data_IF_345022360028
#
_entry.id   IF_345022360028
#
_cell.length_a   1.000
_cell.length_b   1.000
_cell.length_c   1.000
_cell.angle_alpha   90.00
_cell.angle_beta   90.00
_cell.angle_gamma   90.00
#
_symmetry.space_group_name_H-M   'P 1'
#
loop_
_entity.id
_entity.type
_entity.pdbx_description
1 polymer ?
#
# COMPACT_ATOMS: atom_id res chain seq x y z
N UNK A 1 -22.54 -24.76 44.62
CA UNK A 1 -23.93 -24.59 44.06
C UNK A 1 -23.96 -25.15 43.21
N UNK A 2 -24.73 -26.90 43.11
CA UNK A 2 -24.79 -27.44 41.16
C UNK A 2 -25.70 -26.33 41.04
N UNK A 3 -25.80 -26.20 39.70
CA UNK A 3 -26.77 -25.87 38.78
C UNK A 3 -28.04 -26.11 38.84
N UNK A 4 -29.04 -25.41 38.95
CA UNK A 4 -30.20 -26.17 39.61
C UNK A 4 -30.76 -26.71 38.00
N UNK A 5 -31.74 -27.70 38.80
CA UNK A 5 -32.25 -29.22 37.79
C UNK A 5 -33.41 -27.83 36.85
N UNK A 6 -32.81 -28.28 35.55
CA UNK A 6 -33.37 -27.80 34.23
C UNK A 6 -34.96 -28.16 34.22
N UNK A 7 -35.92 -27.48 34.39
CA UNK A 7 -37.03 -27.39 34.37
C UNK A 7 -37.26 -27.19 32.83
N UNK A 8 -38.04 -28.07 31.80
CA UNK A 8 -38.45 -27.94 30.10
C UNK A 8 -39.12 -26.81 29.75
N UNK A 9 -40.14 -26.88 30.39
CA UNK A 9 -41.22 -26.15 30.33
C UNK A 9 -41.60 -24.58 30.56
N UNK A 10 -39.83 -24.04 30.78
CA UNK A 10 -39.26 -22.51 31.17
C UNK A 10 -38.14 -22.00 30.24
N UNK A 11 -38.18 -23.01 29.05
CA UNK A 11 -36.58 -22.78 28.35
C UNK A 11 -36.76 -23.46 26.90
N UNK A 12 -37.54 -22.22 26.03
CA UNK A 12 -37.45 -22.81 24.62
C UNK A 12 -35.79 -23.18 24.20
N UNK A 13 -35.24 -24.64 24.29
CA UNK A 13 -34.43 -24.91 23.17
C UNK A 13 -34.47 -24.35 21.57
N UNK A 14 -33.68 -23.46 22.13
CA UNK A 14 -33.49 -22.64 20.32
C UNK A 14 -32.19 -23.90 19.68
N UNK A 15 -31.97 -24.69 18.62
CA UNK A 15 -31.41 -24.86 17.98
C UNK A 15 -30.29 -24.28 17.02
N UNK A 16 -29.03 -23.68 17.13
CA UNK A 16 -28.28 -22.96 16.21
C UNK A 16 -27.71 -23.70 15.56
N UNK A 17 -27.71 -24.09 14.50
CA UNK A 17 -27.11 -24.71 13.48
C UNK A 17 -25.54 -23.87 13.57
N UNK A 18 -24.56 -23.99 13.72
CA UNK A 18 -22.77 -23.80 13.74
C UNK A 18 -22.71 -23.88 12.38
N UNK A 19 -21.78 -22.92 11.57
CA UNK A 19 -21.34 -23.25 10.85
C UNK A 19 -20.23 -23.63 10.65
N UNK A 20 -19.45 -24.82 10.31
CA UNK A 20 -18.24 -25.81 10.25
C UNK A 20 -17.35 -25.69 9.24
N UNK A 21 -16.13 -25.77 9.17
CA UNK A 21 -15.02 -25.72 8.23
C UNK A 21 -14.75 -27.16 7.97
N UNK A 22 -14.99 -27.57 7.05
CA UNK A 22 -14.24 -28.87 6.40
C UNK A 22 -13.26 -29.16 5.49
N UNK A 23 -11.93 -29.84 5.82
CA UNK A 23 -11.09 -29.99 4.67
C UNK A 23 -11.67 -31.18 3.88
N UNK A 24 -11.82 -31.52 2.43
CA UNK A 24 -11.86 -32.12 1.52
C UNK A 24 -10.75 -32.44 0.57
N UNK A 25 -10.02 -33.10 1.05
CA UNK A 25 -8.86 -33.25 -0.30
C UNK A 25 -9.02 -34.80 -1.11
N UNK A 26 -9.36 -34.06 -2.22
CA UNK A 26 -10.19 -35.34 -3.36
C UNK A 26 -9.06 -35.27 -3.87
N UNK A 27 -8.65 -36.78 -5.12
CA UNK A 27 -7.84 -36.97 -6.02
C UNK A 27 -8.76 -37.56 -7.27
N UNK A 28 -8.82 -36.57 -8.55
CA UNK A 28 -9.84 -37.51 -9.28
C UNK A 28 -9.25 -38.87 -9.70
N UNK A 29 -10.51 -39.68 -9.73
CA UNK A 29 -10.29 -41.06 -10.21
C UNK A 29 -10.03 -41.58 -8.82
N UNK A 30 -10.02 -41.87 -7.49
CA UNK A 30 -10.12 -41.66 -6.45
C UNK A 30 -11.28 -42.39 -5.51
N UNK A 31 -11.57 -43.36 -5.44
CA UNK A 31 -13.22 -43.55 -4.46
C UNK A 31 -13.49 -43.15 -3.08
N UNK A 32 -12.07 -42.75 -2.44
CA UNK A 32 -11.92 -42.12 -0.76
C UNK A 32 -11.37 -40.98 -1.14
N UNK A 33 -11.46 -40.03 -0.42
CA UNK A 33 -10.78 -38.68 -0.29
C UNK A 33 -9.80 -39.27 0.40
N UNK A 34 -8.73 -38.53 0.73
CA UNK A 34 -7.47 -38.11 0.81
C UNK A 34 -7.15 -37.93 2.39
N UNK A 35 -8.35 -36.87 2.81
CA UNK A 35 -8.67 -35.74 3.98
C UNK A 35 -10.31 -35.95 3.99
N UNK A 36 -10.83 -35.86 5.01
CA UNK A 36 -12.06 -35.53 5.28
C UNK A 36 -12.31 -35.04 6.67
N UNK A 37 -11.93 -34.25 7.00
CA UNK A 37 -11.37 -33.75 8.95
C UNK A 37 -12.02 -32.33 8.92
N UNK A 38 -12.65 -31.97 9.94
CA UNK A 38 -12.62 -30.47 10.37
C UNK A 38 -11.55 -29.67 10.13
N UNK A 39 -11.39 -28.50 9.63
CA UNK A 39 -10.47 -27.79 9.46
C UNK A 39 -9.50 -27.16 10.78
N UNK A 40 -7.97 -27.30 10.61
CA UNK A 40 -7.37 -27.14 12.00
C UNK A 40 -7.22 -25.88 12.41
N UNK A 41 -7.53 -24.86 11.43
CA UNK A 41 -7.70 -23.50 12.32
C UNK A 41 -9.14 -23.35 12.75
N UNK A 42 -10.00 -24.10 12.77
CA UNK A 42 -11.35 -24.14 13.35
C UNK A 42 -11.49 -24.61 14.59
N UNK A 43 -11.91 -23.87 16.23
CA UNK A 43 -12.85 -22.51 15.45
C UNK A 43 -12.20 -21.36 15.63
N UNK A 44 -10.94 -21.17 15.74
CA UNK A 44 -10.82 -19.78 15.86
C UNK A 44 -10.56 -18.57 14.80
N UNK A 45 -10.55 -19.22 13.96
CA UNK A 45 -11.08 -18.61 12.40
C UNK A 45 -12.49 -19.20 11.65
N UNK A 46 -12.93 -18.40 11.27
CA UNK A 46 -14.71 -18.82 10.51
C UNK A 46 -14.42 -18.49 9.05
N UNK A 47 -13.26 -18.57 8.49
CA UNK A 47 -13.27 -18.29 7.29
C UNK A 47 -12.28 -19.25 6.22
N UNK A 48 -12.43 -19.18 5.34
CA UNK A 48 -11.32 -19.80 4.12
C UNK A 48 -9.52 -19.71 5.29
N UNK A 49 -8.91 -20.08 4.67
CA UNK A 49 -7.81 -19.84 5.34
C UNK A 49 -6.22 -19.06 3.88
N UNK A 50 -7.73 -18.96 2.54
CA UNK A 50 -7.19 -18.57 1.34
C UNK A 50 -7.59 -17.15 0.95
N UNK A 51 -6.34 -16.65 1.20
CA UNK A 51 -6.68 -14.98 1.17
C UNK A 51 -5.83 -14.30 0.48
N UNK A 52 -6.81 -14.36 -1.08
CA UNK A 52 -6.08 -13.68 -2.26
C UNK A 52 -6.01 -12.63 -2.07
N UNK A 53 -5.04 -11.90 -2.73
CA UNK A 53 -4.84 -10.39 -3.65
C UNK A 53 -5.68 -10.58 -4.93
N UNK A 54 -6.53 -9.44 -5.09
CA UNK A 54 -7.07 -9.10 -6.02
C UNK A 54 -6.74 -7.16 -6.28
N UNK A 55 -5.88 -7.39 -7.98
CA UNK A 55 -5.75 -5.91 -8.32
C UNK A 55 -6.75 -5.03 -8.30
N UNK A 56 -7.50 -5.60 -9.08
CA UNK A 56 -8.79 -5.20 -9.55
C UNK A 56 -10.27 -5.80 -9.02
N UNK A 57 -11.06 -5.23 -8.47
CA UNK A 57 -12.75 -6.13 -8.62
C UNK A 57 -13.99 -5.75 -8.13
N UNK A 58 -14.09 -5.91 -9.13
CA UNK A 58 -15.89 -5.19 -9.06
C UNK A 58 -17.23 -6.01 -8.54
N UNK A 59 -17.57 -5.07 -8.03
CA UNK A 59 -19.53 -5.93 -7.82
C UNK A 59 -20.57 -5.84 -8.42
N UNK A 60 -19.70 -5.70 -9.89
CA UNK A 60 -20.98 -5.62 -10.94
C UNK A 60 -21.94 -7.52 -10.63
N UNK A 61 -23.33 -6.89 -11.30
CA UNK A 61 -23.21 -8.07 -11.31
C UNK A 61 -23.22 -9.12 -12.79
N UNK A 62 -22.62 -9.37 -12.78
CA UNK A 62 -22.06 -10.56 -13.83
C UNK A 62 -22.24 -11.57 -13.21
N UNK A 63 -22.74 -12.16 -14.67
CA UNK A 63 -23.80 -13.68 -14.71
C UNK A 63 -23.05 -14.64 -15.48
N UNK A 64 -22.78 -15.92 -15.21
CA UNK A 64 -22.34 -17.07 -16.08
C UNK A 64 -21.01 -16.93 -16.68
N UNK A 65 -20.42 -16.70 -17.80
CA UNK A 65 -19.21 -16.83 -18.02
C UNK A 65 -18.08 -15.21 -17.78
N UNK A 66 -18.85 -14.54 -17.84
CA UNK A 66 -18.72 -12.76 -17.68
C UNK A 66 -18.02 -12.84 -16.24
N UNK A 67 -18.27 -13.88 -15.37
CA UNK A 67 -17.92 -13.67 -13.95
C UNK A 67 -16.59 -13.62 -14.00
N UNK A 68 -15.55 -13.92 -14.63
CA UNK A 68 -14.03 -13.69 -15.02
C UNK A 68 -14.02 -12.21 -15.35
N UNK A 69 -14.90 -12.15 -15.91
CA UNK A 69 -14.31 -9.79 -15.69
C UNK A 69 -14.24 -9.50 -14.50
N UNK A 70 -14.70 -9.62 -13.10
CA UNK A 70 -15.34 -9.74 -12.24
C UNK A 70 -13.93 -9.04 -11.12
N UNK A 71 -12.99 -10.36 -11.67
CA UNK A 71 -11.46 -9.92 -10.99
C UNK A 71 -10.43 -9.41 -12.47
N UNK A 72 -10.11 -8.42 -12.09
CA UNK A 72 -8.71 -8.13 -13.12
C UNK A 72 -7.42 -7.78 -12.93
N UNK A 73 -6.64 -7.66 -13.65
CA UNK A 73 -5.07 -7.54 -13.30
C UNK A 73 -4.92 -5.82 -14.33
N UNK A 74 -4.17 -5.73 -13.49
CA UNK A 74 -3.49 -4.14 -13.92
C UNK A 74 -3.91 -3.95 -15.50
N UNK A 75 -3.51 -4.89 -16.39
CA UNK A 75 -2.83 -4.72 -17.58
C UNK A 75 -4.13 -5.54 -18.65
N UNK A 76 -5.41 -6.04 -18.16
CA UNK A 76 -6.64 -6.35 -18.80
C UNK A 76 -7.26 -5.50 -19.68
N UNK A 77 -7.51 -4.34 -19.11
CA UNK A 77 -7.95 -3.12 -19.73
C UNK A 77 -7.12 -2.83 -21.00
N UNK A 78 -5.69 -3.16 -21.04
CA UNK A 78 -4.96 -2.66 -21.61
C UNK A 78 -4.59 -3.01 -22.93
N UNK A 79 -4.99 -4.46 -23.34
CA UNK A 79 -5.03 -5.59 -24.50
C UNK A 79 -4.98 -5.36 -25.37
N UNK A 80 -6.49 -4.71 -25.40
CA UNK A 80 -6.75 -3.91 -27.05
C UNK A 80 -6.17 -2.67 -27.10
N UNK A 81 -5.48 -1.86 -26.36
CA UNK A 81 -4.71 -0.81 -27.39
C UNK A 81 -3.64 -0.98 -27.40
N UNK A 82 -2.63 -2.06 -26.76
CA UNK A 82 -1.80 -3.06 -27.54
C UNK A 82 -2.15 -3.66 -28.67
N UNK A 83 -3.21 -4.52 -28.82
CA UNK A 83 -4.05 -4.85 -30.40
C UNK A 83 -3.60 -4.21 -31.54
N UNK A 84 -4.49 -2.67 -31.18
CA UNK A 84 -4.16 -1.93 -32.37
C UNK A 84 -2.74 -1.41 -32.33
N UNK A 85 -2.23 -1.27 -31.67
CA UNK A 85 -0.74 -0.33 -32.04
C UNK A 85 0.42 -1.52 -32.73
N UNK A 86 -0.08 -2.92 -32.02
CA UNK A 86 1.02 -3.76 -32.62
C UNK A 86 0.36 -3.83 -34.24
N UNK A 87 -0.97 -3.85 -34.03
CA UNK A 87 -1.74 -4.19 -35.86
C UNK A 87 -1.49 -3.21 -36.85
N UNK A 88 -1.04 -2.01 -36.45
CA UNK A 88 -1.23 -0.70 -36.89
C UNK A 88 0.18 -0.43 -37.43
N UNK A 89 1.36 -1.02 -36.46
CA UNK A 89 2.83 -1.10 -36.71
C UNK A 89 3.07 -1.40 -37.61
N UNK A 90 2.65 -3.12 -37.93
CA UNK A 90 2.91 -4.38 -38.87
C UNK A 90 2.39 -3.36 -40.01
N UNK A 91 1.24 -3.25 -39.90
CA UNK A 91 0.67 -2.45 -41.58
C UNK A 91 1.47 -1.56 -42.27
N UNK A 92 1.94 -0.55 -41.04
CA UNK A 92 2.89 0.55 -42.06
C UNK A 92 4.29 0.19 -42.39
N UNK A 93 4.67 -1.41 -41.41
CA UNK A 93 6.00 -1.55 -41.90
C UNK A 93 5.78 -2.55 -42.99
N UNK A 94 4.64 -3.04 -43.00
CA UNK A 94 4.37 -4.14 -44.53
C UNK A 94 4.39 -2.60 -45.69
N UNK A 95 3.26 -1.52 -45.19
CA UNK A 95 3.20 -0.93 -46.54
C UNK A 95 4.60 -0.12 -47.14
N UNK A 96 5.39 0.38 -45.94
CA UNK A 96 6.67 0.78 -46.13
C UNK A 96 7.54 0.22 -47.21
N UNK A 97 7.82 -1.57 -46.92
CA UNK A 97 8.20 -2.61 -47.63
C UNK A 97 8.02 -2.17 -49.18
N UNK A 98 6.62 -2.62 -49.29
CA UNK A 98 5.80 -2.74 -50.24
C UNK A 98 5.80 -1.38 -51.17
N UNK A 99 5.88 -0.01 -50.75
CA UNK A 99 6.04 0.92 -51.17
C UNK A 99 7.08 1.26 -52.35
N UNK A 100 7.87 0.19 -51.74
CA UNK A 100 9.67 0.46 -52.65
C UNK A 100 9.70 -0.45 -53.76
N UNK A 101 8.90 -1.33 -54.49
CA UNK A 101 8.82 -2.05 -55.40
C UNK A 101 7.87 -1.41 -56.50
N UNK A 102 7.43 -0.36 -56.78
CA UNK A 102 6.69 0.71 -57.70
C UNK A 102 7.13 0.32 -58.86
N UNK A 103 5.72 -0.30 -59.69
CA UNK A 103 6.08 -0.37 -61.44
C UNK A 103 6.17 0.75 -62.17
N UNK A 104 5.71 0.01 -63.32
CA UNK A 104 6.09 1.35 -64.85
C UNK A 104 4.21 1.26 -65.22
N UNK A 105 3.56 2.13 -65.63
CA UNK A 105 2.79 2.09 -66.96
C UNK A 105 3.09 2.47 -68.00
N UNK A 106 3.16 1.14 -69.16
CA UNK A 106 3.38 1.39 -70.41
C UNK A 106 2.27 0.99 -71.42
N UNK A 107 2.52 1.49 -72.71
CA UNK A 107 2.13 0.75 -73.83
C UNK A 107 2.61 -0.25 -74.08
N UNK A 108 1.96 -1.27 -74.60
CA UNK A 108 2.43 -2.18 -75.47
C UNK A 108 3.54 -2.04 -76.33
N UNK A 109 4.99 -2.88 -76.34
CA UNK A 109 6.28 -2.91 -76.80
C UNK A 109 6.76 -1.18 -76.69
N UNK A 110 6.78 -0.55 -75.66
CA UNK A 110 7.49 1.08 -75.33
C UNK A 110 9.01 0.56 -74.90
N UNK A 111 8.72 -0.39 -74.19
CA UNK A 111 10.47 -0.96 -73.68
C UNK A 111 11.88 -1.20 -74.50
N UNK A 112 12.72 -0.95 -74.48
CA UNK A 112 13.83 -1.51 -75.52
C UNK A 112 14.61 -3.02 -74.82
N UNK A 113 14.48 -2.95 -73.58
CA UNK A 113 14.80 -4.41 -72.93
C UNK A 113 13.51 -4.18 -71.51
N UNK A 114 12.71 -5.57 -71.88
CA UNK A 114 11.62 -5.72 -71.14
C UNK A 114 12.45 -6.61 -69.71
N UNK A 115 13.04 -7.21 -69.98
CA UNK A 115 13.55 -7.81 -69.04
C UNK A 115 14.72 -7.13 -67.87
N UNK A 116 15.37 -6.30 -68.71
CA UNK A 116 15.85 -5.27 -67.51
C UNK A 116 15.41 -4.38 -66.60
N UNK A 117 14.02 -4.09 -67.58
CA UNK A 117 12.95 -3.45 -66.42
C UNK A 117 12.20 -4.42 -65.76
N UNK A 118 12.01 -5.10 -66.00
CA UNK A 118 11.70 -6.61 -64.74
C UNK A 118 12.57 -6.27 -63.69
N UNK A 119 13.78 -7.31 -64.30
CA UNK A 119 14.86 -7.27 -62.98
C UNK A 119 14.92 -6.02 -61.79
N UNK A 120 15.04 -4.95 -62.71
CA UNK A 120 16.13 -3.62 -62.49
C UNK A 120 15.14 -2.16 -62.15
N UNK A 121 14.02 -2.50 -62.70
CA UNK A 121 13.53 -1.07 -62.68
C UNK A 121 12.80 -0.73 -61.37
N UNK A 122 13.19 -0.99 -60.67
CA UNK A 122 13.04 -0.71 -58.74
C UNK A 122 13.86 -0.23 -58.16
N UNK A 123 15.17 -0.88 -59.09
CA UNK A 123 16.63 0.07 -58.60
C UNK A 123 17.05 0.84 -58.50
N UNK A 124 17.76 1.48 -57.70
CA UNK A 124 18.60 2.90 -57.67
C UNK A 124 19.37 2.64 -58.17
N UNK A 125 19.56 3.58 -59.50
CA UNK A 125 20.84 4.32 -60.46
C UNK A 125 21.00 3.58 -61.72
N UNK A 126 19.57 3.08 -61.99
CA UNK A 126 19.60 1.88 -63.05
C UNK A 126 18.62 2.85 -64.38
N UNK A 127 19.67 3.49 -65.91
CA UNK A 127 19.37 4.13 -66.29
C UNK A 127 18.31 3.00 -67.42
N UNK A 128 17.12 3.39 -67.77
CA UNK A 128 16.11 2.48 -68.38
C UNK A 128 15.82 3.32 -70.36
N UNK A 129 16.24 2.59 -71.05
CA UNK A 129 15.80 3.48 -72.27
C UNK A 129 14.59 2.91 -72.73
N UNK A 130 13.57 4.06 -73.29
CA UNK A 130 12.33 3.67 -74.14
C UNK A 130 12.48 4.11 -75.93
N UNK A 131 11.86 3.34 -76.44
CA UNK A 131 11.56 3.18 -78.50
C UNK A 131 11.11 4.76 -78.19
N UNK A 132 11.80 5.49 -79.37
CA UNK A 132 11.41 7.05 -79.52
C UNK A 132 10.31 6.82 -80.91
N UNK A 133 9.58 7.84 -80.36
CA UNK A 133 8.13 7.79 -80.86
C UNK A 133 7.06 7.18 -79.71
N UNK A 134 7.52 6.55 -78.78
CA UNK A 134 6.09 6.15 -77.93
C UNK A 134 6.06 7.10 -77.29
N UNK A 135 4.61 6.85 -76.20
CA UNK A 135 4.67 7.68 -74.83
C UNK A 135 5.66 7.57 -73.69
N UNK A 136 6.26 8.19 -72.99
CA UNK A 136 7.53 8.12 -72.01
C UNK A 136 6.95 7.26 -70.83
N UNK A 137 7.20 6.09 -70.79
CA UNK A 137 6.63 5.36 -69.52
C UNK A 137 6.59 5.91 -68.07
N UNK A 138 5.24 5.50 -67.26
CA UNK A 138 5.55 6.56 -66.37
C UNK A 138 5.39 5.62 -65.01
N UNK A 139 6.06 5.80 -63.86
CA UNK A 139 5.98 5.16 -62.51
C UNK A 139 5.34 4.84 -61.92
N UNK A 140 4.75 4.35 -61.66
CA UNK A 140 3.44 4.15 -60.54
C UNK A 140 4.41 4.84 -59.12
N UNK A 141 3.89 5.71 -58.43
CA UNK A 141 4.37 6.52 -57.47
C UNK A 141 3.77 5.52 -56.25
N UNK A 142 3.98 4.81 -55.80
CA UNK A 142 3.68 4.13 -54.21
C UNK A 142 2.67 5.14 -53.50
N UNK A 143 1.87 4.98 -52.88
CA UNK A 143 0.52 5.47 -51.89
C UNK A 143 1.05 5.96 -50.67
N UNK A 144 1.35 6.98 -50.67
CA UNK A 144 1.83 7.75 -49.46
C UNK A 144 1.74 6.92 -47.89
N UNK A 145 2.50 7.14 -47.14
CA UNK A 145 2.27 6.27 -46.12
C UNK A 145 1.06 6.78 -45.17
N UNK A 146 0.08 6.09 -44.74
CA UNK A 146 -1.19 6.23 -44.43
C UNK A 146 -1.37 6.96 -43.21
N UNK A 147 -1.45 8.32 -42.94
CA UNK A 147 -0.94 9.04 -41.77
C UNK A 147 -2.21 8.32 -40.52
N UNK A 148 -3.47 7.43 -41.02
CA UNK A 148 -3.93 7.44 -39.79
C UNK A 148 -3.19 6.03 -39.29
N UNK A 149 -2.82 5.37 -39.67
CA UNK A 149 -2.17 4.64 -38.87
C UNK A 149 -1.19 4.97 -38.24
N UNK A 150 -0.55 5.95 -38.62
CA UNK A 150 0.64 6.74 -37.82
C UNK A 150 0.23 7.33 -36.54
N UNK A 151 -0.95 7.99 -36.70
CA UNK A 151 -1.74 8.43 -36.04
C UNK A 151 -2.60 7.57 -34.48
N UNK A 152 -2.85 6.28 -35.17
CA UNK A 152 -3.56 5.54 -34.30
C UNK A 152 -2.28 4.85 -33.64
N UNK A 153 -1.35 4.28 -34.05
CA UNK A 153 0.14 3.94 -33.59
C UNK A 153 -0.17 4.68 -32.63
N UNK A 154 0.68 6.20 -32.49
CA UNK A 154 0.83 7.07 -31.11
C UNK A 154 -0.49 7.59 -30.14
N UNK A 155 -1.48 7.02 -30.44
CA UNK A 155 -2.98 7.58 -29.69
C UNK A 155 -2.88 6.14 -29.11
N UNK A 156 -2.61 5.35 -29.44
CA UNK A 156 -2.53 3.66 -28.74
C UNK A 156 -1.88 3.55 -27.84
N UNK A 157 -0.74 4.29 -28.05
CA UNK A 157 0.68 4.35 -27.21
C UNK A 157 0.49 5.23 -25.84
N UNK A 158 -0.54 6.27 -26.24
CA UNK A 158 -0.86 7.32 -25.01
C UNK A 158 -1.98 6.22 -24.24
N UNK A 159 -2.99 6.29 -24.88
CA UNK A 159 -3.79 5.19 -24.09
C UNK A 159 -3.32 4.15 -23.17
N UNK A 160 -2.29 3.18 -23.87
CA UNK A 160 -1.60 2.03 -22.77
C UNK A 160 -1.01 3.08 -21.75
N UNK A 161 -0.04 4.11 -21.85
CA UNK A 161 0.14 4.74 -20.64
C UNK A 161 -1.12 5.21 -19.25
N UNK A 162 -1.94 5.78 -20.21
CA UNK A 162 -3.55 6.34 -19.54
C UNK A 162 -3.98 5.49 -19.17
N UNK A 163 -4.29 3.97 -19.11
CA UNK A 163 -5.16 3.04 -18.85
C UNK A 163 -4.12 2.37 -17.46
N UNK A 164 -2.80 2.52 -17.92
CA UNK A 164 -1.63 1.81 -16.76
C UNK A 164 -1.45 2.64 -15.67
N UNK A 165 -2.63 4.00 -15.72
CA UNK A 165 -2.21 5.03 -14.25
C UNK A 165 -0.59 5.30 -14.37
N UNK A 166 -0.12 5.47 -15.83
CA UNK A 166 1.55 6.53 -15.69
C UNK A 166 1.23 7.34 -16.47
N UNK A 167 0.82 8.35 -15.17
CA UNK A 167 0.84 9.56 -15.88
C UNK A 167 2.58 10.62 -15.62
N UNK A 168 2.62 10.97 -16.51
CA UNK A 168 3.97 11.60 -16.69
C UNK A 168 4.36 12.87 -15.50
N UNK A 169 3.40 12.96 -14.46
CA UNK A 169 3.39 14.04 -13.84
C UNK A 169 4.35 13.21 -12.61
N UNK A 170 3.98 11.42 -12.39
CA UNK A 170 4.85 10.37 -11.72
C UNK A 170 6.04 10.42 -12.19
N UNK A 171 5.99 10.65 -13.23
CA UNK A 171 7.63 10.07 -14.08
C UNK A 171 8.41 11.30 -14.01
N UNK A 172 7.68 12.37 -13.34
CA UNK A 172 8.96 13.61 -13.21
C UNK A 172 9.00 14.43 -14.65
N UNK A 173 8.61 13.89 -15.47
CA UNK A 173 8.76 14.48 -17.18
C UNK A 173 8.14 16.20 -16.79
N UNK A 174 9.31 16.63 -17.01
CA UNK A 174 8.94 18.34 -17.05
C UNK A 174 8.49 18.81 -18.11
N UNK A 175 7.65 18.86 -18.62
CA UNK A 175 7.44 20.09 -19.59
C UNK A 175 7.73 21.13 -19.32
N UNK A 176 8.51 21.67 -19.16
CA UNK A 176 9.71 23.30 -18.77
C UNK A 176 7.91 23.92 -18.06
N UNK A 177 8.13 24.52 -17.13
CA UNK A 177 7.19 25.42 -16.31
C UNK A 177 7.55 25.75 -15.15
N UNK A 178 7.36 27.19 -14.24
CA UNK A 178 8.32 27.68 -12.82
C UNK A 178 6.59 27.11 -12.50
N UNK A 179 6.47 25.72 -11.91
CA UNK A 179 4.96 25.47 -10.91
C UNK A 179 5.56 25.68 -9.66
N UNK A 180 4.37 25.98 -9.03
CA UNK A 180 4.81 25.95 -7.79
C UNK A 180 4.85 24.71 -6.89
N UNK A 181 5.37 24.62 -6.20
CA UNK A 181 5.89 23.33 -5.57
C UNK A 181 4.38 22.55 -4.81
N UNK A 182 3.76 22.94 -4.58
CA UNK A 182 2.31 23.14 -3.60
C UNK A 182 1.64 22.37 -5.45
N UNK A 183 1.96 22.83 -6.49
CA UNK A 183 1.16 22.39 -7.65
C UNK A 183 1.83 20.90 -7.93
N UNK A 184 3.25 20.71 -8.10
CA UNK A 184 3.88 19.68 -8.58
C UNK A 184 3.46 18.68 -7.50
N UNK A 185 3.16 18.95 -5.99
CA UNK A 185 3.13 18.05 -5.16
C UNK A 185 1.78 17.52 -5.12
N UNK A 186 0.12 18.22 -5.66
CA UNK A 186 -0.65 18.45 -6.05
C UNK A 186 -1.32 17.20 -7.10
N UNK A 187 -0.37 17.27 -8.42
CA UNK A 187 -0.36 16.85 -8.93
C UNK A 187 0.07 15.06 -8.91
N UNK A 188 0.69 14.92 -8.15
CA UNK A 188 1.90 13.77 -7.28
C UNK A 188 0.55 13.17 -6.80
N UNK A 189 -0.15 13.60 -5.80
CA UNK A 189 -1.25 13.19 -5.50
C UNK A 189 -2.59 12.55 -6.23
N UNK A 190 -2.55 13.64 -7.12
CA UNK A 190 -3.20 12.75 -8.47
C UNK A 190 -3.17 11.73 -9.07
N UNK A 191 -2.07 11.74 -9.81
CA UNK A 191 -1.38 10.76 -9.71
C UNK A 191 -1.41 8.99 -9.62
N UNK A 192 -1.71 9.50 -7.91
CA UNK A 192 -1.55 8.42 -7.14
C UNK A 192 -2.87 7.88 -6.75
N UNK A 193 -4.22 8.56 -7.39
CA UNK A 193 -5.39 8.54 -7.20
C UNK A 193 -5.55 6.98 -8.02
N UNK A 194 -5.17 6.94 -8.93
CA UNK A 194 -5.09 5.79 -10.11
C UNK A 194 -4.74 4.88 -9.84
N UNK A 195 -3.60 4.89 -8.82
CA UNK A 195 -2.89 3.23 -8.62
C UNK A 195 -4.08 3.17 -6.74
N UNK A 196 -4.03 3.98 -6.18
CA UNK A 196 -4.65 3.79 -5.02
C UNK A 196 -5.39 2.69 -4.78
N UNK A 197 -6.26 2.34 -5.87
CA UNK A 197 -7.33 0.80 -5.77
C UNK A 197 -7.17 -0.45 -5.26
N UNK A 198 -5.54 -0.45 -6.16
CA UNK A 198 -4.46 -1.36 -5.97
C UNK A 198 -3.96 -1.76 -4.71
N UNK A 199 -3.92 -0.58 -3.55
CA UNK A 199 -3.10 -0.10 -2.48
C UNK A 199 -3.72 -0.53 -1.67
N UNK A 200 -5.33 -0.15 -1.75
CA UNK A 200 -6.63 -0.36 -1.18
C UNK A 200 -6.65 -2.22 -1.01
N UNK A 201 -6.83 -2.54 -1.85
CA UNK A 201 -7.07 -4.22 -2.21
C UNK A 201 -5.92 -4.61 -1.44
N UNK A 202 -4.51 -4.29 -1.52
CA UNK A 202 -3.24 -5.21 -0.80
C UNK A 202 -3.49 -4.65 0.97
N UNK A 203 -3.76 -3.72 1.32
CA UNK A 203 -4.00 -3.40 2.36
C UNK A 203 -5.40 -4.37 2.96
N UNK A 204 -6.32 -4.36 2.50
CA UNK A 204 -7.16 -5.22 2.94
C UNK A 204 -7.05 -6.53 2.87
N UNK A 205 -6.19 -7.18 2.11
CA UNK A 205 -5.61 -8.34 2.02
C UNK A 205 -4.33 -8.50 2.80
N UNK A 206 -3.50 -7.84 2.86
CA UNK A 206 -2.84 -7.75 4.64
C UNK A 206 -3.60 -7.41 5.44
N UNK A 207 -4.21 -7.02 6.22
CA UNK A 207 -5.42 -6.96 7.53
C UNK A 207 -6.21 -8.40 7.67
N UNK A 208 -6.97 -8.88 6.55
CA UNK A 208 -7.33 -9.98 6.19
C UNK A 208 -6.21 -11.48 6.79
N UNK A 209 -4.77 -11.22 6.34
CA UNK A 209 -3.44 -12.25 6.38
C UNK A 209 -3.35 -11.80 8.41
N UNK A 210 -3.24 -10.49 8.53
CA UNK A 210 -2.89 -10.66 9.71
C UNK A 210 -3.74 -10.60 10.36
N UNK A 211 -5.33 -10.94 10.56
CA UNK A 211 -6.07 -11.63 11.70
C UNK A 211 -6.35 -12.63 11.38
N UNK A 212 -5.67 -13.44 10.15
CA UNK A 212 -5.69 -14.85 10.02
C UNK A 212 -4.30 -15.23 10.99
N UNK A 213 -3.22 -14.66 10.88
CA UNK A 213 -1.88 -14.65 11.14
C UNK A 213 -2.71 -14.80 13.19
N UNK A 214 -3.00 -13.87 13.56
CA UNK A 214 -3.28 -13.71 14.60
C UNK A 214 -4.51 -14.41 15.40
N UNK A 215 -5.41 -14.72 14.78
CA UNK A 215 -6.27 -16.25 15.39
C UNK A 215 -4.74 -17.32 15.64
N UNK A 216 -4.42 -17.44 14.84
CA UNK A 216 -3.55 -19.05 15.34
C UNK A 216 -2.50 -18.73 16.09
N UNK A 217 -2.29 -17.31 16.35
CA UNK A 217 -1.00 -17.24 17.32
C UNK A 217 -0.74 -18.21 18.55
N UNK A 218 -1.76 -18.44 19.28
CA UNK A 218 -2.29 -19.22 20.11
C UNK A 218 -1.89 -20.59 19.81
N UNK A 219 -1.94 -21.65 19.07
CA UNK A 219 -1.33 -22.47 18.58
C UNK A 219 0.22 -22.80 18.27
N UNK A 220 0.60 -21.49 18.08
CA UNK A 220 2.59 -21.79 17.51
C UNK A 220 2.80 -20.78 18.81
N UNK A 221 2.80 -20.05 19.96
CA UNK A 221 3.25 -19.48 20.97
C UNK A 221 2.31 -20.33 21.97
N UNK A 222 3.49 -20.97 23.06
CA UNK A 222 3.11 -21.27 24.48
C UNK A 222 3.25 -19.55 25.33
N UNK A 223 2.97 -19.42 26.49
CA UNK A 223 3.13 -18.54 27.64
C UNK A 223 4.35 -18.25 27.91
N UNK A 224 5.37 -18.96 27.88
CA UNK A 224 6.71 -19.13 28.54
C UNK A 224 7.50 -19.15 27.12
N UNK A 225 7.14 -19.54 25.77
CA UNK A 225 7.62 -19.15 24.76
C UNK A 225 7.38 -17.93 23.94
N UNK A 226 6.37 -17.19 24.42
CA UNK A 226 6.29 -15.64 24.17
C UNK A 226 6.72 -14.67 25.10
N UNK A 227 7.26 -15.13 26.53
CA UNK A 227 7.88 -14.76 27.69
C UNK A 227 9.40 -14.24 26.60
N UNK A 228 9.66 -15.23 26.45
CA UNK A 228 11.16 -15.59 25.72
C UNK A 228 11.22 -14.33 24.74
N UNK A 229 10.68 -14.17 23.75
CA UNK A 229 10.47 -13.77 22.41
C UNK A 229 9.88 -12.29 23.12
N UNK A 230 9.24 -11.74 23.42
CA UNK A 230 8.81 -10.38 24.19
C UNK A 230 10.37 -9.39 24.50
N UNK A 231 10.71 -10.27 25.66
CA UNK A 231 12.35 -9.90 26.40
C UNK A 231 11.68 -9.60 27.55
N UNK A 232 12.48 -9.60 28.75
CA UNK A 232 12.49 -8.57 29.88
C UNK A 232 12.24 -7.29 30.01
N UNK A 233 13.15 -6.60 29.01
CA UNK A 233 12.99 -4.92 29.14
C UNK A 233 11.26 -4.34 28.54
N UNK A 234 10.89 -5.61 27.87
CA UNK A 234 9.01 -5.26 27.15
C UNK A 234 8.88 -5.13 28.90
N UNK A 235 8.80 -6.41 29.43
CA UNK A 235 8.31 -7.28 30.67
C UNK A 235 8.07 -5.83 31.83
N UNK A 236 9.50 -5.60 32.12
CA UNK A 236 9.90 -4.68 33.10
C UNK A 236 8.94 -3.62 32.89
N UNK A 237 9.01 -3.13 31.12
CA UNK A 237 8.06 -1.33 30.81
C UNK A 237 6.49 -1.77 30.84
N UNK A 238 6.26 -2.93 30.84
CA UNK A 238 4.32 -3.19 30.42
C UNK A 238 4.32 -3.68 31.41
N UNK A 239 4.64 -3.98 32.58
CA UNK A 239 3.98 -5.11 34.01
C UNK A 239 5.01 -4.53 35.02
N UNK A 240 5.14 -3.27 35.37
CA UNK A 240 5.47 -2.73 36.54
C UNK A 240 5.68 -3.79 38.06
N UNK A 241 6.14 -3.84 38.71
CA UNK A 241 6.24 -4.65 39.91
C UNK A 241 5.43 -3.89 40.70
N UNK A 242 4.33 -5.35 41.66
CA UNK A 242 3.79 -4.94 42.58
C UNK A 242 4.35 -4.49 43.66
N UNK A 243 3.79 -3.42 44.61
CA UNK A 243 4.54 -2.62 45.21
C UNK A 243 3.68 -3.30 46.43
N UNK A 244 4.35 -3.96 47.56
CA UNK A 244 3.61 -4.32 48.73
C UNK A 244 4.18 -3.15 49.98
N UNK A 245 2.72 -2.47 51.12
CA UNK A 245 3.25 -2.25 51.87
C UNK A 245 4.00 -3.03 53.16
N UNK A 246 5.05 -3.47 53.12
CA UNK A 246 6.16 -3.90 54.02
C UNK A 246 5.25 -3.37 55.82
N UNK A 247 4.57 -4.84 56.77
CA UNK A 247 4.18 -4.49 57.85
C UNK A 247 4.51 -4.04 58.67
N UNK A 248 6.02 -3.93 58.99
CA UNK A 248 7.33 -3.22 59.85
C UNK A 248 7.71 -1.72 59.63
N UNK A 249 7.84 -1.39 58.81
CA UNK A 249 8.40 -0.27 58.00
C UNK A 249 7.04 0.72 57.62
N UNK A 250 5.64 0.23 56.70
CA UNK A 250 4.74 0.75 56.28
C UNK A 250 5.65 1.64 54.87
N UNK A 251 6.64 1.14 54.43
CA UNK A 251 7.34 1.53 53.18
C UNK A 251 6.40 0.44 51.74
N UNK A 252 6.28 1.05 50.27
CA UNK A 252 6.37 0.42 49.68
C UNK A 252 7.16 -0.59 49.18
N UNK A 253 7.72 -1.84 49.41
CA UNK A 253 8.70 -2.43 49.08
C UNK A 253 8.26 -3.46 47.25
N UNK A 254 8.88 -3.39 46.66
CA UNK A 254 8.48 -4.65 45.49
C UNK A 254 8.08 -5.92 46.33
N UNK A 255 7.09 -6.85 45.67
CA UNK A 255 7.03 -8.38 45.60
C UNK A 255 8.66 -9.14 45.58
N UNK A 256 8.67 -9.76 46.37
CA UNK A 256 10.27 -10.59 45.83
C UNK A 256 9.18 -12.57 45.86
N UNK A 257 10.02 -12.43 44.70
CA UNK A 257 10.14 -13.72 43.92
C UNK A 257 10.13 -15.10 45.10
N UNK A 258 9.89 -16.48 44.60
CA UNK A 258 10.25 -17.61 45.48
C UNK A 258 11.27 -17.19 46.28
N UNK A 259 12.32 -17.08 45.60
CA UNK A 259 13.84 -16.91 46.39
C UNK A 259 14.55 -15.57 46.76
N UNK A 260 12.97 -14.95 47.27
CA UNK A 260 13.67 -13.78 47.90
C UNK A 260 14.30 -12.39 47.71
N UNK A 261 14.09 -12.63 46.22
CA UNK A 261 14.97 -11.45 45.36
C UNK A 261 13.64 -10.36 44.73
N UNK A 262 13.61 -9.07 44.85
CA UNK A 262 12.80 -7.95 44.40
C UNK A 262 12.31 -8.54 42.83
N UNK A 263 10.99 -8.92 42.49
CA UNK A 263 10.74 -9.61 41.10
C UNK A 263 11.08 -7.39 40.52
N UNK A 264 11.61 -8.02 39.06
CA UNK A 264 11.96 -6.85 38.52
C UNK A 264 10.58 -6.25 37.72
N UNK A 265 9.39 -7.66 37.63
CA UNK A 265 8.07 -7.35 36.93
C UNK A 265 7.13 -8.01 37.52
N UNK A 266 5.98 -7.59 37.72
CA UNK A 266 4.68 -8.90 38.21
C UNK A 266 4.48 -10.15 37.09
N UNK A 267 5.49 -10.74 37.51
CA UNK A 267 4.88 -12.39 36.53
C UNK A 267 3.72 -12.97 36.23
N UNK A 268 3.04 -12.93 37.54
CA UNK A 268 1.69 -13.32 37.44
C UNK A 268 0.90 -12.53 36.50
N UNK A 269 0.91 -11.05 36.55
CA UNK A 269 -0.04 -10.27 35.70
C UNK A 269 0.68 -10.60 34.41
N UNK A 270 1.63 -10.77 34.11
CA UNK A 270 2.37 -10.72 32.57
C UNK A 270 1.87 -12.20 32.22
N UNK A 271 1.92 -13.16 32.91
CA UNK A 271 1.12 -14.69 32.41
C UNK A 271 -0.09 -14.42 32.03
N UNK A 272 -1.07 -14.08 33.12
CA UNK A 272 -2.30 -13.76 32.84
C UNK A 272 -2.64 -12.78 31.56
N UNK A 273 -1.86 -12.15 31.22
CA UNK A 273 -2.20 -11.17 30.51
C UNK A 273 -1.81 -12.01 28.74
N UNK A 274 -0.68 -12.49 29.06
CA UNK A 274 -0.18 -13.32 28.18
C UNK A 274 -0.88 -14.59 27.57
N UNK A 275 -1.39 -14.84 28.16
CA UNK A 275 -2.38 -16.46 27.90
C UNK A 275 -3.82 -15.69 27.54
N UNK A 276 -4.49 -14.43 27.99
CA UNK A 276 -5.64 -13.74 27.96
C UNK A 276 -5.83 -13.48 26.43
N UNK A 277 -4.04 -12.91 25.67
CA UNK A 277 -4.17 -12.76 24.37
C UNK A 277 -3.99 -13.47 23.53
N UNK A 278 -3.40 -14.79 24.15
CA UNK A 278 -3.22 -16.69 23.31
C UNK A 278 -4.36 -17.21 23.71
N UNK A 279 -5.45 -17.00 23.73
CA UNK A 279 -6.22 -17.70 24.21
C UNK A 279 -7.62 -17.29 23.15
N UNK A 280 -7.43 -16.17 22.11
CA UNK A 280 -8.31 -16.18 21.42
C UNK A 280 -8.86 -14.67 21.12
N UNK A 281 -9.28 -14.39 22.47
CA UNK A 281 -10.42 -13.25 21.68
C UNK A 281 -9.74 -11.97 21.52
N UNK A 282 -8.97 -12.32 20.10
CA UNK A 282 -8.51 -11.26 19.23
C UNK A 282 -9.33 -10.60 18.04
N UNK A 283 -11.16 -11.31 17.98
CA UNK A 283 -11.94 -10.35 17.52
C UNK A 283 -12.01 -9.39 18.30
N UNK A 284 -11.70 -8.96 19.35
CA UNK A 284 -11.66 -7.82 20.05
C UNK A 284 -11.10 -6.63 19.85
N UNK A 285 -9.56 -7.08 19.46
CA UNK A 285 -8.72 -6.24 18.08
C UNK A 285 -8.99 -5.64 16.92
N UNK A 286 -8.91 -4.52 16.44
CA UNK A 286 -8.66 -4.38 14.97
C UNK A 286 -7.10 -4.42 14.86
N UNK A 287 -7.27 -4.53 13.34
CA UNK A 287 -5.83 -4.71 13.23
C UNK A 287 -5.22 -4.05 12.12
N UNK A 288 -4.67 -2.91 12.37
CA UNK A 288 -4.20 -1.51 11.17
C UNK A 288 -3.49 -2.21 10.59
N UNK A 289 -2.57 -2.65 9.66
CA UNK A 289 -1.57 -2.65 9.05
C UNK A 289 -1.52 -1.50 8.42
N UNK A 290 -0.28 -0.96 9.22
CA UNK A 290 0.34 0.51 8.85
C UNK A 290 1.48 -0.19 7.30
N UNK A 291 1.37 0.52 6.58
CA UNK A 291 1.97 0.31 5.50
C UNK A 291 3.79 1.11 6.14
N UNK A 292 4.28 -0.04 6.26
CA UNK A 292 5.61 0.20 6.85
C UNK A 292 6.11 0.63 4.67
N UNK A 293 6.08 1.51 4.75
CA UNK A 293 6.94 2.65 4.06
C UNK A 293 7.53 3.72 4.90
N UNK A 294 8.52 3.63 5.99
CA UNK A 294 9.29 4.66 6.11
C UNK A 294 9.53 5.40 4.89
N UNK A 295 8.44 5.68 3.96
CA UNK A 295 8.70 6.73 3.30
C UNK A 295 8.48 8.06 3.65
N UNK A 296 10.13 8.98 3.03
CA UNK A 296 10.28 9.89 3.41
C UNK A 296 9.24 10.83 3.04
N UNK A 297 8.91 10.76 1.84
CA UNK A 297 8.20 11.31 0.95
C UNK A 297 6.18 11.41 1.93
N UNK A 298 5.90 10.67 3.01
CA UNK A 298 5.33 10.47 3.87
C UNK A 298 5.24 11.24 5.04
N UNK A 299 6.38 10.95 5.56
CA UNK A 299 7.03 11.71 6.89
C UNK A 299 6.96 13.33 6.71
N UNK A 300 7.45 13.32 5.25
CA UNK A 300 7.41 14.87 4.55
C UNK A 300 6.54 15.47 4.33
N UNK A 301 5.45 14.82 3.77
CA UNK A 301 3.80 15.16 3.78
C UNK A 301 3.01 15.53 5.20
N UNK A 302 3.13 14.81 6.34
CA UNK A 302 2.90 15.02 7.27
C UNK A 302 3.39 16.45 8.05
N UNK A 303 4.70 16.36 7.88
CA UNK A 303 6.04 17.60 8.34
C UNK A 303 5.04 18.70 7.91
N UNK A 304 4.80 18.99 6.30
CA UNK A 304 4.41 19.83 6.03
C UNK A 304 3.01 19.88 6.36
N UNK A 305 2.25 19.04 6.70
CA UNK A 305 0.85 19.53 6.88
C UNK A 305 1.08 19.52 8.23
N UNK A 306 1.41 19.78 9.28
CA UNK A 306 1.85 19.75 10.49
C UNK A 306 2.51 21.25 10.97
N UNK A 307 3.26 21.70 9.90
CA UNK A 307 3.91 23.46 9.31
C UNK A 307 2.40 24.52 8.98
N UNK A 308 2.15 23.77 8.28
CA UNK A 308 0.44 24.93 7.88
C UNK A 308 -0.59 24.42 9.25
N UNK A 309 -0.69 23.87 10.03
CA UNK A 309 -1.26 23.65 10.83
C UNK A 309 -0.94 24.54 12.39
N UNK A 310 0.51 24.16 12.55
CA UNK A 310 1.54 24.86 13.64
C UNK A 310 1.63 26.81 13.03
N UNK A 311 1.14 26.55 11.82
CA UNK A 311 1.08 28.13 11.05
C UNK A 311 -0.24 28.76 11.57
N UNK A 312 -1.20 28.12 11.06
CA UNK A 312 -2.72 28.64 11.61
C UNK A 312 -3.06 28.26 12.97
N UNK A 313 -2.40 28.06 13.57
CA UNK A 313 -2.61 27.99 15.02
C UNK A 313 -1.29 28.00 16.15
N UNK A 314 -0.90 29.20 16.06
CA UNK A 314 0.19 29.19 17.39
C UNK A 314 -0.28 28.40 18.42
N UNK A 315 0.34 27.33 18.86
CA UNK A 315 0.47 27.12 20.31
C UNK A 315 -0.21 25.89 20.80
N UNK A 316 -1.15 25.42 20.03
CA UNK A 316 -1.94 24.22 20.17
C UNK A 316 -1.39 22.99 19.62
N UNK A 317 -0.14 22.96 19.26
CA UNK A 317 0.60 22.00 18.71
C UNK A 317 1.52 21.41 19.32
N UNK A 318 1.93 20.82 20.48
CA UNK A 318 3.13 20.55 21.21
C UNK A 318 4.16 20.60 20.26
N UNK A 319 5.62 21.34 20.66
CA UNK A 319 6.81 20.63 19.52
C UNK A 319 6.93 19.78 19.47
N UNK A 320 6.59 18.94 20.69
CA UNK A 320 7.40 17.48 20.65
C UNK A 320 6.69 16.77 19.31
N UNK A 321 5.67 16.71 19.28
CA UNK A 321 4.83 16.30 17.81
C UNK A 321 5.42 16.25 16.72
N UNK A 322 5.67 17.83 16.77
CA UNK A 322 6.28 18.38 15.37
C UNK A 322 7.85 17.04 15.24
N UNK A 323 8.27 17.02 16.28
CA UNK A 323 9.98 16.65 16.57
C UNK A 323 9.99 15.69 16.23
N UNK A 324 8.75 14.32 16.75
CA UNK A 324 8.42 12.86 16.45
C UNK A 324 8.32 12.83 14.61
N UNK A 325 7.68 13.47 14.08
CA UNK A 325 7.52 13.71 13.21
C UNK A 325 8.60 14.02 11.40
N UNK A 326 9.91 14.52 12.45
CA UNK A 326 10.31 14.99 12.01
C UNK A 326 11.54 14.27 11.06
N UNK A 327 13.04 14.66 10.35
CA UNK A 327 13.41 13.92 9.72
C UNK A 327 14.95 13.89 10.86
N UNK A 328 15.08 14.39 11.53
CA UNK A 328 16.13 14.45 12.83
C UNK A 328 16.96 13.05 12.98
N UNK A 329 17.93 12.56 13.15
CA UNK A 329 18.29 11.42 13.72
C UNK A 329 18.15 11.37 15.57
N UNK A 330 17.54 10.22 15.54
CA UNK A 330 17.00 9.98 16.85
C UNK A 330 17.84 10.90 18.12
N UNK A 331 19.58 10.47 17.88
CA UNK A 331 19.48 10.97 19.19
C UNK A 331 19.46 12.86 19.12
N UNK A 332 19.46 13.57 17.95
CA UNK A 332 18.89 14.69 17.91
C UNK A 332 17.63 15.26 18.27
N UNK A 333 17.02 14.31 17.99
CA UNK A 333 15.02 14.61 18.34
C UNK A 333 14.95 14.30 20.38
N UNK A 334 16.23 13.36 20.94
CA UNK A 334 15.99 13.05 22.07
C UNK A 334 16.72 14.45 22.66
N UNK A 335 17.79 15.27 22.30
CA UNK A 335 18.44 16.52 22.94
C UNK A 335 17.23 17.30 22.85
N UNK A 336 16.91 17.74 21.51
CA UNK A 336 16.23 18.95 21.27
C UNK A 336 14.65 18.51 22.10
N UNK A 337 13.99 17.22 22.78
CA UNK A 337 12.87 17.20 23.22
C UNK A 337 13.46 17.61 24.81
N UNK A 338 14.64 16.68 25.22
CA UNK A 338 14.92 17.61 26.65
C UNK A 338 15.59 18.73 26.87
N UNK A 339 15.63 19.62 25.74
CA UNK A 339 16.11 21.26 25.86
C UNK A 339 14.58 21.76 25.91
N UNK A 340 13.40 21.44 25.15
CA UNK A 340 12.35 21.66 25.31
C UNK A 340 11.72 21.40 26.51
N UNK A 341 12.15 20.67 27.02
CA UNK A 341 11.23 20.57 28.50
C UNK A 341 11.94 21.06 29.82
N UNK A 342 13.57 21.07 29.35
CA UNK A 342 14.13 21.82 30.59
C UNK A 342 13.80 23.25 30.42
N UNK A 343 13.41 24.09 29.16
CA UNK A 343 12.94 25.36 28.54
C UNK A 343 11.19 25.59 29.39
N UNK A 344 10.42 24.98 29.40
CA UNK A 344 9.36 24.65 29.97
C UNK A 344 9.03 24.14 31.24
N UNK A 345 10.19 23.85 31.72
CA UNK A 345 10.06 23.72 33.40
C UNK A 345 10.81 24.93 33.81
N UNK A 346 11.71 25.56 32.88
CA UNK A 346 12.50 27.01 33.26
C UNK A 346 11.49 28.08 33.35
N UNK A 347 10.91 27.96 32.67
CA UNK A 347 9.25 29.06 32.24
C UNK A 347 7.79 29.06 33.47
N UNK A 348 8.35 27.79 34.03
CA UNK A 348 7.13 26.94 35.17
C UNK A 348 7.83 27.72 36.53
N UNK A 349 9.20 28.12 36.74
CA UNK A 349 10.12 28.89 37.73
C UNK A 349 10.16 30.00 37.29
N UNK A 350 9.29 30.87 37.35
CA UNK A 350 9.59 31.92 37.16
C UNK A 350 10.68 33.19 38.47
N UNK A 351 11.58 33.83 38.33
CA UNK A 351 12.63 34.37 39.38
C UNK A 351 12.05 34.85 40.58
N UNK A 352 12.09 34.56 41.78
CA UNK A 352 11.58 34.92 43.30
C UNK A 352 12.61 36.43 43.64
N UNK A 353 11.76 37.28 43.69
CA UNK A 353 12.11 39.15 43.74
C UNK A 353 12.82 38.85 44.95
N UNK A 354 13.64 39.68 45.16
CA UNK A 354 14.51 39.70 46.13
C UNK A 354 13.83 40.65 47.27
N UNK A 355 13.48 39.72 48.95
CA UNK A 355 12.83 40.47 49.81
C UNK A 355 13.69 42.03 50.06
N UNK A 356 12.71 42.46 50.44
CA UNK A 356 12.68 43.64 51.22
C UNK A 356 12.62 43.39 52.54
N UNK A 357 13.55 43.94 53.86
CA UNK A 357 13.16 43.80 55.38
C UNK A 357 12.84 45.18 55.70
N UNK A 358 11.75 45.19 56.85
CA UNK A 358 11.63 45.94 57.50
C UNK A 358 10.41 47.17 57.26
N UNK A 359 9.02 46.62 57.57
CA UNK A 359 8.43 48.29 57.45
C UNK A 359 8.42 48.75 59.47
N UNK A 360 8.33 49.99 59.66
CA UNK A 360 7.84 50.69 60.48
C UNK A 360 7.78 51.89 60.09
N UNK A 361 6.43 52.94 60.56
CA UNK A 361 5.50 54.05 61.26
C UNK A 361 5.25 54.51 59.70
N UNK A 362 3.81 54.72 60.28
CA UNK A 362 2.41 56.03 59.90
C UNK A 362 2.34 56.81 59.91
N UNK A 363 1.67 57.52 59.63
CA UNK A 363 1.15 58.63 58.86
C UNK A 363 1.32 59.80 58.18
N UNK A 364 1.17 60.54 57.48
CA UNK A 364 0.40 61.92 57.05
C UNK A 364 0.62 62.63 55.86
N UNK A 365 -0.46 63.16 55.65
CA UNK A 365 -0.38 63.41 53.69
C UNK A 365 -0.04 65.10 53.52
N UNK A 366 -0.58 65.31 52.33
CA UNK A 366 -0.51 66.83 52.02
C UNK A 366 0.34 67.36 51.58
N UNK A 367 1.14 67.28 50.09
CA UNK A 367 1.32 68.53 49.39
C UNK A 367 0.69 68.17 47.82
#
# INVERSE_FOLDING_TARGET
>A
MAPPKRNPDRFTIIERKVPEIWLFAHLPGMSEPLANERAWFYPKWKSYPFIPYYARFSTAPLTGEDRHLLVQGIVHGVKDAQERHNKASTLMLRHLNTSSNSGWLTEEDAWVDRAQVQNFGSAPGVNLEYKQGRQKPERIYPTPLSQGHAALTAESAEDIKAQLGINADLLASQEGGAESGRAIALRQKQGLLMVQELFDNLSRTRQIAGRFLLSQLGEIYDTETAKNVLGQAFLEKSFPPLMLANPQTGQPEPMTDEDGQPMSYDDGMAEVAIAEVLKGDLWKYDVNVGESVSSETIRMAQMAELKEFAAAYPGLIPPEVLIDQSQLPRETKERVTQSIKQAQAAAMSGPVGPANPGGNNAPQGLA
#
